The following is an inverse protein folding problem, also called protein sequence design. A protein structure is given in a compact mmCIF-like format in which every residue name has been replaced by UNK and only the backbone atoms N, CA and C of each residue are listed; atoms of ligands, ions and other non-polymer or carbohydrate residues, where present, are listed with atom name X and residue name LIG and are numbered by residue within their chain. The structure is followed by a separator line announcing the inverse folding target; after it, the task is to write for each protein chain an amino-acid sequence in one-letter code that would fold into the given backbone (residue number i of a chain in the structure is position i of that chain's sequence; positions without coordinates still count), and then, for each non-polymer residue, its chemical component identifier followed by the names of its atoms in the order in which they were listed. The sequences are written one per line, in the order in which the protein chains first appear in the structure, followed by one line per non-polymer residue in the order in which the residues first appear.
data_IF_192897293724
#
_entry.id   IF_192897293724
#
_cell.length_a   1.000
_cell.length_b   1.000
_cell.length_c   1.000
_cell.angle_alpha   90.00
_cell.angle_beta   90.00
_cell.angle_gamma   90.00
#
_symmetry.space_group_name_H-M   'P 1'
#
loop_
_entity.id
_entity.type
_entity.pdbx_description
1 polymer ?
#
# COMPACT_ATOMS: atom_id res chain seq x y z
N UNK A 1 38.64 20.67 42.41
CA UNK A 1 38.84 19.64 41.49
C UNK A 1 38.07 18.82 41.66
N UNK A 2 36.98 18.45 40.57
CA UNK A 2 35.81 17.94 40.69
C UNK A 2 36.53 16.64 40.19
N UNK A 3 35.76 15.68 41.34
CA UNK A 3 36.48 14.29 40.78
C UNK A 3 36.44 13.61 39.39
N UNK A 4 36.94 12.69 39.05
CA UNK A 4 36.12 11.64 37.96
C UNK A 4 34.81 11.26 38.53
N UNK A 5 34.99 11.01 39.77
CA UNK A 5 33.86 10.46 40.70
C UNK A 5 32.32 10.91 40.67
N UNK A 6 32.46 12.22 40.82
CA UNK A 6 31.33 13.14 41.07
C UNK A 6 30.52 13.50 39.80
N UNK A 7 31.25 13.48 38.91
CA UNK A 7 30.76 13.15 37.33
C UNK A 7 30.30 12.05 37.04
N UNK A 8 30.92 11.23 37.54
CA UNK A 8 29.98 10.07 37.33
C UNK A 8 28.58 9.93 37.55
N UNK A 9 28.89 10.00 39.32
CA UNK A 9 27.74 10.48 40.25
C UNK A 9 26.45 10.95 39.62
N UNK A 10 27.17 11.98 38.91
CA UNK A 10 25.80 13.09 38.81
C UNK A 10 24.84 12.73 36.93
N UNK A 11 26.22 11.67 35.97
CA UNK A 11 25.37 11.28 35.00
C UNK A 11 24.41 10.10 35.16
N UNK A 12 24.82 9.22 36.15
CA UNK A 12 24.05 8.25 36.89
C UNK A 12 22.67 8.77 37.41
N UNK A 13 22.25 9.86 37.79
CA UNK A 13 21.20 10.81 38.17
C UNK A 13 20.48 11.19 36.93
N UNK A 14 20.59 11.17 35.88
CA UNK A 14 20.15 11.54 34.59
C UNK A 14 19.17 10.40 33.72
N UNK A 15 18.38 10.91 33.27
CA UNK A 15 17.83 10.17 32.52
C UNK A 15 18.54 9.76 31.19
N UNK A 16 17.91 8.50 30.75
CA UNK A 16 18.75 7.78 29.54
C UNK A 16 18.20 8.81 28.35
N UNK A 17 17.54 9.29 28.14
CA UNK A 17 17.20 10.21 26.57
C UNK A 17 18.24 11.29 27.02
N UNK A 18 18.38 12.24 27.96
CA UNK A 18 19.37 13.19 28.79
C UNK A 18 20.69 12.75 28.10
N UNK A 19 20.72 11.26 28.60
CA UNK A 19 22.09 11.43 28.31
C UNK A 19 22.85 10.50 27.07
N UNK A 20 21.06 10.25 26.41
CA UNK A 20 21.86 9.93 25.02
C UNK A 20 22.22 11.31 24.37
N UNK A 21 20.66 11.94 24.26
CA UNK A 21 21.38 14.04 23.68
C UNK A 21 22.68 14.48 24.19
N UNK A 22 23.28 14.04 25.13
CA UNK A 22 24.29 14.95 25.52
C UNK A 22 25.43 14.15 24.67
N UNK A 23 25.45 12.41 24.67
CA UNK A 23 26.63 12.07 24.06
C UNK A 23 26.38 12.53 22.61
N UNK A 24 25.42 12.44 22.01
CA UNK A 24 24.97 13.26 20.86
C UNK A 24 25.81 14.19 20.58
N UNK A 25 25.16 15.12 21.34
CA UNK A 25 26.20 16.62 20.99
C UNK A 25 27.90 16.37 21.10
N UNK A 26 28.19 15.02 21.78
CA UNK A 26 29.25 15.24 21.95
C UNK A 26 29.84 14.35 20.68
N UNK A 27 29.31 13.78 20.56
CA UNK A 27 29.94 13.02 19.27
C UNK A 27 29.54 13.95 18.05
N UNK A 28 28.96 14.69 17.53
CA UNK A 28 29.22 15.71 16.58
C UNK A 28 30.31 16.52 16.72
N UNK A 29 30.91 16.56 18.20
CA UNK A 29 31.95 17.24 17.99
C UNK A 29 33.15 16.81 18.16
N UNK A 30 33.33 15.30 18.16
CA UNK A 30 34.65 14.31 18.12
C UNK A 30 34.20 13.52 17.31
N UNK A 31 34.85 13.37 16.15
CA UNK A 31 34.76 12.41 15.38
C UNK A 31 35.43 10.73 15.35
N UNK A 32 35.87 10.75 16.37
CA UNK A 32 36.56 9.48 17.41
C UNK A 32 35.59 9.16 18.01
N UNK A 33 35.05 9.69 19.04
CA UNK A 33 34.11 9.19 19.97
C UNK A 33 32.97 8.57 19.27
N UNK A 34 32.12 9.39 18.21
CA UNK A 34 31.37 9.75 17.16
C UNK A 34 31.56 7.83 16.55
N UNK A 35 32.55 7.19 15.90
CA UNK A 35 32.99 6.15 15.58
C UNK A 35 33.22 4.72 16.38
N UNK A 36 33.68 5.47 17.77
CA UNK A 36 33.76 4.30 18.68
C UNK A 36 32.08 3.93 18.87
N UNK A 37 31.34 4.81 19.33
CA UNK A 37 29.77 4.54 19.77
C UNK A 37 29.53 3.90 18.26
N UNK A 38 29.50 3.80 17.16
CA UNK A 38 28.79 3.12 16.15
C UNK A 38 29.46 2.17 16.23
N UNK A 39 30.54 2.09 16.04
CA UNK A 39 31.41 0.94 16.53
C UNK A 39 30.44 -0.76 17.52
N UNK A 40 30.38 -0.28 18.24
CA UNK A 40 29.88 -0.44 19.68
C UNK A 40 28.00 -1.01 19.34
N UNK A 41 27.47 -0.23 18.58
CA UNK A 41 26.33 -0.65 18.37
C UNK A 41 25.80 -1.53 17.16
N UNK A 42 26.85 -1.78 16.32
CA UNK A 42 27.17 -2.57 15.43
C UNK A 42 27.90 -3.90 16.03
N UNK A 43 28.43 -4.12 16.97
CA UNK A 43 28.86 -5.10 17.54
C UNK A 43 27.77 -5.54 18.33
N UNK A 44 26.17 -4.95 18.93
CA UNK A 44 25.72 -5.28 19.44
C UNK A 44 25.00 -5.50 18.68
N UNK A 45 24.37 -5.16 17.74
CA UNK A 45 23.43 -5.52 16.27
C UNK A 45 24.02 -6.74 15.68
N UNK A 46 25.22 -7.21 15.53
CA UNK A 46 26.25 -8.31 14.53
C UNK A 46 25.80 -9.86 15.83
N UNK A 47 26.09 -9.07 17.08
CA UNK A 47 25.90 -10.08 18.00
C UNK A 47 24.32 -10.58 18.50
N UNK A 48 23.48 -9.68 18.55
CA UNK A 48 21.81 -9.82 17.85
C UNK A 48 21.61 -10.89 17.04
N UNK A 49 22.16 -10.43 15.95
CA UNK A 49 21.87 -10.73 14.40
C UNK A 49 22.58 -12.52 14.17
N UNK A 50 23.97 -12.33 15.17
CA UNK A 50 24.91 -14.02 15.23
C UNK A 50 23.49 -14.80 16.15
N UNK A 51 22.65 -14.49 16.96
CA UNK A 51 21.72 -15.20 17.74
C UNK A 51 20.40 -15.63 17.07
N UNK A 52 20.01 -14.50 16.46
CA UNK A 52 18.76 -14.79 15.48
C UNK A 52 19.07 -15.85 14.17
N UNK A 53 20.51 -15.75 13.82
CA UNK A 53 21.09 -16.95 12.70
C UNK A 53 20.91 -18.14 12.96
N UNK A 54 21.63 -18.18 14.67
CA UNK A 54 21.95 -19.32 15.42
C UNK A 54 20.43 -20.22 15.33
N UNK A 55 19.68 -19.35 16.27
CA UNK A 55 18.15 -19.95 16.13
C UNK A 55 17.38 -19.95 14.91
N UNK A 56 17.67 -19.56 13.97
CA UNK A 56 17.33 -19.80 12.50
C UNK A 56 17.82 -21.32 11.67
N UNK A 57 18.65 -21.54 12.22
CA UNK A 57 19.65 -22.49 12.10
C UNK A 57 18.96 -23.90 12.38
N UNK A 58 18.68 -23.53 14.27
CA UNK A 58 18.46 -24.90 15.23
C UNK A 58 17.10 -25.46 14.92
N UNK A 59 16.29 -24.95 14.01
CA UNK A 59 14.90 -25.09 14.36
C UNK A 59 14.56 -26.48 13.70
N UNK A 60 13.84 -26.99 15.27
CA UNK A 60 13.49 -28.30 14.96
C UNK A 60 11.57 -28.27 13.88
N UNK A 61 11.62 -29.52 13.51
CA UNK A 61 10.38 -29.09 12.46
C UNK A 61 8.98 -28.56 13.61
N UNK A 62 8.62 -28.90 14.44
CA UNK A 62 7.58 -28.81 15.33
C UNK A 62 7.55 -27.33 15.64
N UNK A 63 9.34 -26.77 16.03
CA UNK A 63 8.88 -25.29 16.62
C UNK A 63 9.33 -24.68 15.82
N UNK A 64 9.47 -24.50 14.28
CA UNK A 64 9.97 -23.59 13.18
C UNK A 64 9.11 -22.33 13.03
N UNK A 65 7.83 -22.67 12.90
CA UNK A 65 7.28 -21.39 12.79
C UNK A 65 7.08 -20.57 13.96
N UNK A 66 7.60 -20.72 15.22
CA UNK A 66 7.50 -19.79 16.13
C UNK A 66 8.50 -18.79 16.23
N UNK A 67 10.25 -19.48 15.68
CA UNK A 67 10.96 -19.65 15.59
C UNK A 67 11.13 -18.71 14.54
N UNK A 68 10.82 -19.03 13.32
CA UNK A 68 10.71 -18.14 12.33
C UNK A 68 10.25 -16.58 12.62
N UNK A 69 8.88 -16.82 13.39
CA UNK A 69 8.01 -15.39 14.01
C UNK A 69 9.17 -14.58 14.53
N UNK A 70 9.77 -14.73 15.53
CA UNK A 70 10.53 -14.58 16.29
C UNK A 70 11.71 -13.81 15.68
N UNK A 71 12.13 -14.71 14.43
CA UNK A 71 13.49 -13.93 13.55
C UNK A 71 12.88 -12.94 13.07
N UNK A 72 11.28 -12.80 12.10
CA UNK A 72 11.01 -11.90 11.81
C UNK A 72 10.30 -10.16 12.49
N UNK A 73 10.10 -11.05 13.71
CA UNK A 73 9.98 -9.66 14.60
C UNK A 73 11.14 -8.78 15.14
N UNK A 74 12.63 -9.60 14.97
CA UNK A 74 13.77 -9.27 15.57
C UNK A 74 14.25 -8.23 14.47
N UNK A 75 14.01 -8.83 12.71
CA UNK A 75 14.74 -8.18 11.29
C UNK A 75 13.67 -6.75 11.39
N UNK A 76 12.21 -6.89 12.01
CA UNK A 76 11.47 -5.82 11.40
C UNK A 76 11.83 -4.99 12.83
N UNK A 77 12.01 -4.92 13.76
CA UNK A 77 12.71 -4.20 15.40
C UNK A 77 13.94 -3.34 14.73
N UNK A 78 15.21 -4.20 13.64
CA UNK A 78 16.34 -3.42 13.76
C UNK A 78 16.20 -2.62 12.39
N UNK A 79 15.55 -2.82 11.31
CA UNK A 79 14.93 -2.05 9.85
C UNK A 79 14.46 -1.10 10.36
N UNK A 80 13.14 -1.01 11.41
CA UNK A 80 11.93 0.16 12.07
C UNK A 80 13.14 0.80 12.79
N UNK A 81 14.63 0.55 13.57
CA UNK A 81 15.32 1.17 14.20
C UNK A 81 16.68 1.82 13.60
N UNK A 82 16.86 1.78 12.14
CA UNK A 82 17.27 2.09 11.41
C UNK A 82 18.67 1.73 11.06
N UNK A 83 19.03 0.06 11.31
CA UNK A 83 20.43 -0.52 11.92
C UNK A 83 21.26 -0.31 10.35
N UNK A 84 22.30 -0.20 10.74
CA UNK A 84 23.29 0.10 9.96
C UNK A 84 24.01 -1.41 9.69
N UNK A 85 24.04 -2.20 10.26
CA UNK A 85 24.20 -4.09 9.83
C UNK A 85 23.47 -4.67 8.42
N UNK A 86 24.13 -4.85 7.58
CA UNK A 86 23.22 -5.66 6.43
C UNK A 86 22.53 -6.89 6.72
N UNK A 87 21.27 -6.60 7.28
CA UNK A 87 20.12 -7.46 7.58
C UNK A 87 19.93 -8.66 6.24
N UNK A 88 20.07 -7.80 5.32
CA UNK A 88 19.57 -8.55 3.98
C UNK A 88 19.50 -10.24 3.60
N UNK A 89 21.11 -10.73 4.01
CA UNK A 89 21.51 -11.95 4.17
C UNK A 89 19.93 -12.88 4.58
N UNK A 90 19.96 -12.21 6.24
CA UNK A 90 19.40 -12.99 7.14
C UNK A 90 17.90 -13.04 6.73
N UNK A 91 17.53 -11.96 6.26
CA UNK A 91 15.98 -12.14 6.08
C UNK A 91 16.26 -12.98 4.50
N UNK A 92 16.97 -13.06 3.92
CA UNK A 92 16.75 -13.97 2.65
C UNK A 92 16.64 -15.43 3.49
N UNK A 93 17.88 -15.59 3.67
CA UNK A 93 17.60 -16.91 4.43
C UNK A 93 16.50 -17.24 5.42
N UNK A 94 15.70 -16.54 6.01
CA UNK A 94 14.07 -17.03 6.84
C UNK A 94 13.40 -16.81 5.19
N UNK A 95 13.22 -16.10 4.27
CA UNK A 95 12.51 -16.35 2.93
C UNK A 95 12.49 -17.70 2.74
N UNK A 96 13.94 -17.96 2.36
CA UNK A 96 14.31 -19.54 1.17
C UNK A 96 13.58 -20.52 2.49
N UNK A 97 14.00 -20.70 3.83
CA UNK A 97 13.62 -21.56 4.82
C UNK A 97 12.40 -21.48 4.82
N UNK A 98 11.17 -20.61 5.10
CA UNK A 98 9.57 -20.46 4.80
C UNK A 98 9.17 -21.30 3.70
N UNK A 99 9.95 -21.02 2.33
CA UNK A 99 9.87 -21.72 0.83
C UNK A 99 9.98 -23.21 1.23
N UNK A 100 11.64 -23.32 1.43
CA UNK A 100 11.49 -24.79 1.84
C UNK A 100 10.55 -25.45 3.11
N UNK A 101 10.47 -25.30 4.02
CA UNK A 101 9.31 -25.89 5.07
C UNK A 101 7.90 -25.60 4.75
N UNK A 102 7.51 -24.82 3.23
CA UNK A 102 6.39 -24.80 2.75
C UNK A 102 5.57 -26.32 1.56
N UNK A 103 7.34 -26.41 0.99
CA UNK A 103 7.54 -27.82 -0.01
C UNK A 103 6.35 -27.67 -0.88
N UNK A 104 5.65 -28.71 -0.49
CA UNK A 104 4.82 -29.85 -1.10
C UNK A 104 2.94 -29.23 -1.04
N UNK A 105 2.80 -28.17 0.10
CA UNK A 105 1.76 -27.42 0.14
C UNK A 105 1.21 -26.87 -1.35
N UNK A 106 -0.17 -27.66 -1.58
CA UNK A 106 -0.46 -26.99 -2.58
C UNK A 106 -1.17 -25.77 -2.80
N UNK A 107 -2.04 -25.28 -1.67
CA UNK A 107 -2.20 -23.44 -1.85
C UNK A 107 -1.76 -23.51 -0.22
N UNK A 108 -0.63 -22.98 -0.11
CA UNK A 108 -0.17 -22.81 1.72
C UNK A 108 -1.10 -21.28 1.78
N UNK A 109 -2.23 -22.22 2.81
CA UNK A 109 -3.22 -20.63 3.32
C UNK A 109 -2.83 -20.73 4.90
N UNK A 110 -3.49 -19.44 5.04
CA UNK A 110 -2.96 -19.14 6.57
C UNK A 110 -2.06 -18.65 7.21
N UNK A 111 -1.54 -18.68 8.18
CA UNK A 111 -0.51 -18.07 8.90
C UNK A 111 0.71 -18.25 8.17
N UNK A 112 0.95 -19.31 7.64
CA UNK A 112 2.28 -19.77 6.89
C UNK A 112 2.77 -19.08 5.85
N UNK A 113 1.21 -18.60 4.93
CA UNK A 113 1.46 -17.23 3.74
C UNK A 113 1.36 -16.27 4.17
N UNK A 114 0.64 -16.06 5.24
CA UNK A 114 1.31 -14.61 5.93
C UNK A 114 2.46 -14.56 6.36
N UNK A 115 2.91 -15.26 6.81
CA UNK A 115 4.70 -15.09 7.34
C UNK A 115 5.88 -14.87 6.29
N UNK A 116 5.20 -15.59 5.00
CA UNK A 116 5.91 -15.61 3.93
C UNK A 116 6.02 -14.33 2.99
N UNK A 117 4.79 -13.70 3.30
CA UNK A 117 4.64 -12.31 2.46
C UNK A 117 5.04 -11.51 3.88
N UNK A 118 4.94 -11.23 4.67
CA UNK A 118 5.82 -10.81 5.45
C UNK A 118 7.64 -10.55 5.53
N UNK A 119 8.04 -12.39 5.27
CA UNK A 119 9.45 -12.12 5.50
C UNK A 119 9.93 -11.65 3.79
N UNK A 120 9.31 -12.04 2.64
CA UNK A 120 9.38 -11.14 0.98
C UNK A 120 9.19 -9.64 1.72
N UNK A 121 8.76 -9.13 2.73
CA UNK A 121 7.95 -7.51 2.93
C UNK A 121 9.49 -6.94 3.67
N UNK A 122 9.94 -7.91 4.97
CA UNK A 122 10.90 -7.35 4.81
C UNK A 122 12.62 -7.58 4.52
N UNK A 123 12.75 -8.24 3.75
CA UNK A 123 13.80 -8.53 2.50
C UNK A 123 13.59 -7.27 1.80
N UNK A 124 12.54 -7.07 1.13
CA UNK A 124 12.62 -5.95 0.01
C UNK A 124 13.15 -4.73 0.94
N UNK A 125 12.61 -4.14 2.36
CA UNK A 125 12.87 -3.31 3.02
C UNK A 125 14.71 -3.67 3.38
N UNK A 126 15.47 -4.74 3.55
CA UNK A 126 16.25 -4.86 3.85
C UNK A 126 17.67 -5.00 2.69
N UNK A 127 16.93 -4.77 1.67
CA UNK A 127 17.52 -4.68 0.08
C UNK A 127 17.52 -3.31 -0.25
N UNK A 128 16.60 -2.05 0.17
CA UNK A 128 16.54 -0.93 0.53
C UNK A 128 17.75 -0.01 0.95
N UNK A 129 17.70 -0.38 2.14
CA UNK A 129 18.72 -0.12 3.24
C UNK A 129 19.85 -0.77 2.62
N UNK A 130 20.57 -1.62 2.46
CA UNK A 130 21.92 -2.70 1.87
C UNK A 130 21.51 -3.13 0.21
N UNK A 131 21.39 -2.44 -0.57
CA UNK A 131 21.19 -2.82 -2.02
C UNK A 131 22.35 -4.29 -2.31
N UNK A 132 22.05 -5.26 -2.49
CA UNK A 132 22.57 -6.82 -2.71
C UNK A 132 22.96 -5.77 -5.00
N UNK A 133 24.05 -6.58 -5.05
CA UNK A 133 24.21 -6.63 -6.20
C UNK A 133 22.79 -6.84 -7.31
N UNK A 134 22.34 -6.13 -8.53
CA UNK A 134 21.23 -5.97 -8.96
C UNK A 134 20.62 -7.17 -9.52
N UNK A 135 21.96 -7.87 -10.41
CA UNK A 135 21.39 -9.24 -10.84
C UNK A 135 21.23 -10.11 -10.24
N UNK A 136 21.93 -10.31 -9.61
CA UNK A 136 22.23 -11.46 -8.23
C UNK A 136 20.20 -11.19 -7.47
N UNK A 137 19.98 -10.35 -7.20
CA UNK A 137 18.56 -9.87 -6.85
C UNK A 137 17.52 -10.53 -7.92
N UNK A 138 17.65 -9.96 -9.33
CA UNK A 138 17.01 -10.31 -10.46
C UNK A 138 17.03 -11.72 -10.54
N UNK A 139 18.09 -12.40 -10.10
CA UNK A 139 18.04 -13.82 -10.71
C UNK A 139 17.50 -14.83 -9.62
N UNK A 140 17.52 -13.99 -8.42
CA UNK A 140 16.83 -14.83 -7.37
C UNK A 140 15.57 -14.56 -7.00
N UNK A 141 14.89 -13.46 -7.70
CA UNK A 141 13.02 -13.79 -7.64
C UNK A 141 13.11 -14.30 -9.27
N UNK A 142 13.79 -14.13 -10.34
CA UNK A 142 13.37 -15.15 -10.90
C UNK A 142 13.23 -16.46 -10.48
N UNK A 143 14.34 -16.78 -10.32
CA UNK A 143 14.65 -18.67 -9.00
C UNK A 143 13.24 -18.81 -9.14
N UNK A 144 12.78 -18.11 -7.93
CA UNK A 144 11.23 -18.11 -7.24
C UNK A 144 10.45 -18.15 -7.94
N UNK A 145 10.27 -16.97 -8.65
CA UNK A 145 9.15 -17.02 -9.47
C UNK A 145 8.55 -18.14 -10.36
N UNK A 146 9.98 -18.54 -11.54
CA UNK A 146 9.76 -19.90 -12.04
C UNK A 146 10.17 -21.10 -11.62
N UNK A 147 10.37 -21.39 -10.33
CA UNK A 147 10.43 -22.39 -10.00
C UNK A 147 9.47 -23.48 -9.53
N UNK A 148 8.14 -22.88 -9.11
CA UNK A 148 7.25 -23.16 -9.33
C UNK A 148 6.20 -22.03 -9.80
N UNK A 149 4.88 -23.02 -10.86
CA UNK A 149 4.21 -22.40 -11.52
C UNK A 149 3.19 -21.94 -10.46
N UNK A 150 2.74 -20.20 -10.40
CA UNK A 150 1.97 -19.43 -9.40
C UNK A 150 2.23 -19.63 -7.93
N UNK A 151 3.41 -19.97 -7.97
CA UNK A 151 4.07 -20.10 -6.23
C UNK A 151 5.44 -19.87 -6.10
N UNK A 152 6.13 -19.14 -5.20
CA UNK A 152 5.69 -17.94 -4.26
C UNK A 152 5.20 -16.81 -5.69
N UNK A 153 3.83 -16.40 -5.23
CA UNK A 153 3.90 -14.81 -5.60
C UNK A 153 4.30 -13.66 -5.53
N UNK A 154 5.28 -13.87 -5.86
CA UNK A 154 6.89 -12.60 -5.52
C UNK A 154 6.77 -11.12 -6.22
N UNK A 155 5.96 -10.60 -5.94
CA UNK A 155 5.57 -9.19 -6.79
C UNK A 155 7.39 -8.32 -7.00
N UNK A 156 6.89 -7.95 -7.95
CA UNK A 156 8.48 -6.64 -8.28
C UNK A 156 8.71 -5.38 -7.63
N UNK A 157 7.29 -4.79 -7.23
CA UNK A 157 7.04 -3.55 -6.65
C UNK A 157 7.64 -2.91 -5.92
N UNK A 158 8.17 -3.95 -4.73
CA UNK A 158 8.63 -4.17 -3.48
C UNK A 158 9.84 -4.13 -3.65
N UNK A 159 10.79 -4.14 -5.18
CA UNK A 159 12.28 -4.46 -5.18
C UNK A 159 12.58 -3.59 -6.71
N UNK A 160 12.08 -3.07 -6.91
CA UNK A 160 12.15 -1.70 -7.99
C UNK A 160 13.06 -0.74 -7.97
N UNK A 161 13.11 -0.42 -6.45
CA UNK A 161 14.32 0.29 -6.08
C UNK A 161 15.70 -0.41 -5.95
N UNK A 162 15.43 -0.97 -5.37
CA UNK A 162 17.19 -2.11 -4.82
C UNK A 162 17.30 -2.47 -6.31
N UNK A 163 16.43 -3.16 -7.35
CA UNK A 163 16.92 -3.68 -8.51
C UNK A 163 17.64 -2.78 -9.55
N UNK A 164 17.35 -1.54 -9.53
CA UNK A 164 17.45 -0.25 -10.67
C UNK A 164 17.17 -0.83 -11.66
N UNK A 165 17.81 0.29 -12.49
CA UNK A 165 17.74 -0.35 -13.98
C UNK A 165 18.33 -1.26 -14.47
N UNK A 166 19.56 -2.00 -14.08
CA UNK A 166 20.21 -2.90 -14.79
C UNK A 166 19.16 -4.60 -14.40
N UNK A 167 19.07 -4.49 -12.99
CA UNK A 167 18.08 -5.59 -12.24
C UNK A 167 16.72 -5.55 -13.09
N UNK A 168 16.39 -4.38 -13.30
CA UNK A 168 14.85 -4.67 -14.04
C UNK A 168 15.29 -5.40 -15.54
N UNK A 169 15.78 -4.66 -16.08
CA UNK A 169 16.56 -4.83 -17.74
C UNK A 169 16.61 -6.43 -17.34
N UNK A 170 17.50 -6.90 -16.85
CA UNK A 170 17.91 -8.76 -16.59
C UNK A 170 16.33 -9.24 -16.70
N UNK A 171 15.55 -9.07 -15.53
CA UNK A 171 14.08 -9.56 -15.42
C UNK A 171 13.31 -9.56 -16.67
N UNK A 172 13.41 -8.11 -17.49
CA UNK A 172 12.43 -8.12 -18.51
C UNK A 172 13.02 -9.05 -19.43
N UNK A 173 14.37 -9.13 -19.61
CA UNK A 173 14.98 -10.08 -21.05
C UNK A 173 14.41 -11.55 -20.65
N UNK A 174 14.92 -11.84 -20.06
CA UNK A 174 14.47 -13.22 -19.48
C UNK A 174 12.73 -13.31 -19.31
N UNK A 175 11.84 -12.74 -18.74
CA UNK A 175 10.69 -12.67 -19.03
C UNK A 175 10.40 -12.76 -20.87
N UNK A 176 11.27 -11.58 -21.45
CA UNK A 176 10.51 -11.95 -23.09
C UNK A 176 11.18 -13.51 -23.73
N UNK A 177 12.44 -13.63 -22.94
CA UNK A 177 12.85 -14.79 -23.73
C UNK A 177 11.62 -16.07 -23.52
N UNK A 178 11.00 -16.01 -22.57
CA UNK A 178 9.90 -17.04 -22.05
C UNK A 178 8.77 -16.79 -22.70
N UNK A 179 8.56 -15.78 -23.08
CA UNK A 179 7.34 -14.85 -23.70
C UNK A 179 7.75 -15.68 -25.42
N UNK A 180 8.85 -15.69 -25.84
CA UNK A 180 9.20 -16.52 -26.99
C UNK A 180 9.16 -17.60 -27.30
N UNK A 181 9.35 -18.25 -26.06
CA UNK A 181 9.48 -19.94 -26.30
C UNK A 181 7.49 -20.47 -27.29
N UNK A 182 7.67 -21.27 -27.63
CA UNK A 182 6.50 -21.76 -28.61
C UNK A 182 5.73 -22.33 -27.16
N UNK A 183 4.61 -22.38 -27.51
CA UNK A 183 3.47 -22.63 -26.72
C UNK A 183 3.38 -24.40 -26.76
N UNK A 184 3.97 -25.07 -25.53
CA UNK A 184 3.70 -26.24 -25.11
C UNK A 184 2.51 -26.54 -23.88
N UNK A 185 2.09 -27.49 -24.35
CA UNK A 185 0.66 -27.74 -23.06
C UNK A 185 1.35 -27.70 -21.73
N UNK A 186 2.38 -28.49 -21.23
CA UNK A 186 3.37 -27.97 -19.66
C UNK A 186 3.91 -26.40 -19.69
N UNK A 187 3.85 -26.14 -20.63
CA UNK A 187 4.27 -24.48 -20.52
C UNK A 187 3.61 -22.99 -19.97
N UNK A 188 2.51 -23.22 -19.89
CA UNK A 188 0.87 -22.89 -19.53
C UNK A 188 1.50 -21.82 -18.14
N UNK A 189 2.26 -22.49 -17.48
CA UNK A 189 2.23 -22.03 -15.84
C UNK A 189 3.69 -20.95 -16.04
N UNK A 190 4.54 -21.53 -16.59
CA UNK A 190 5.50 -20.83 -16.56
C UNK A 190 5.22 -19.37 -17.64
N UNK A 191 4.33 -19.06 -18.63
CA UNK A 191 4.15 -18.83 -19.51
C UNK A 191 3.05 -17.48 -18.94
N UNK A 192 2.05 -17.93 -18.32
CA UNK A 192 1.52 -16.67 -17.15
C UNK A 192 1.98 -16.22 -15.85
N UNK A 193 3.37 -16.81 -15.59
CA UNK A 193 4.41 -15.97 -14.57
C UNK A 193 5.04 -15.05 -15.36
N UNK A 194 5.32 -15.28 -16.44
CA UNK A 194 6.19 -14.40 -17.40
C UNK A 194 5.42 -13.45 -17.83
N UNK A 195 4.26 -14.14 -18.14
CA UNK A 195 3.47 -12.33 -18.22
C UNK A 195 2.75 -11.68 -16.95
N UNK A 196 2.48 -11.90 -15.86
CA UNK A 196 2.58 -11.52 -14.90
C UNK A 196 3.69 -10.48 -14.39
N UNK A 197 4.97 -11.10 -14.35
CA UNK A 197 6.43 -10.25 -14.39
C UNK A 197 6.08 -8.94 -15.49
N UNK A 198 5.70 -9.39 -16.88
CA UNK A 198 6.22 -8.50 -17.85
C UNK A 198 5.14 -7.35 -17.34
N UNK A 199 3.92 -6.98 -16.63
CA UNK A 199 2.64 -6.83 -16.48
C UNK A 199 3.52 -5.88 -15.07
N UNK A 200 3.74 -6.34 -14.22
CA UNK A 200 4.58 -5.21 -12.99
C UNK A 200 5.63 -4.65 -13.87
N UNK A 201 6.99 -5.75 -14.36
CA UNK A 201 7.91 -4.49 -15.13
C UNK A 201 7.23 -3.30 -15.69
N UNK A 202 6.52 -3.21 -16.58
CA UNK A 202 5.93 -2.19 -16.87
C UNK A 202 4.97 -1.84 -16.37
N UNK A 203 4.69 -1.73 -14.99
CA UNK A 203 4.03 -0.60 -14.09
C UNK A 203 4.71 -0.12 -13.04
N UNK A 204 6.09 -0.57 -12.96
CA UNK A 204 7.38 -0.12 -12.44
C UNK A 204 7.99 0.73 -13.64
N UNK A 205 8.58 0.65 -14.26
CA UNK A 205 9.13 1.42 -15.40
C UNK A 205 8.11 2.42 -16.06
N UNK A 206 7.13 2.40 -15.74
CA UNK A 206 6.05 3.35 -16.24
C UNK A 206 5.96 2.95 -18.02
N UNK A 207 6.39 1.82 -18.31
CA UNK A 207 6.27 1.66 -20.28
C UNK A 207 5.11 1.42 -20.03
N UNK A 208 4.08 2.53 -20.83
CA UNK A 208 2.88 2.78 -20.70
C UNK A 208 2.50 1.93 -22.12
N UNK A 209 3.20 1.95 -23.21
CA UNK A 209 3.16 0.91 -24.09
C UNK A 209 2.75 -0.57 -24.26
N UNK A 210 3.86 -1.13 -22.91
CA UNK A 210 3.65 -2.71 -22.44
C UNK A 210 2.39 -3.06 -22.23
N UNK A 211 1.89 -1.94 -20.86
CA UNK A 211 0.92 -2.01 -20.48
C UNK A 211 -0.56 -1.89 -20.85
N UNK A 212 -0.72 -1.24 -21.98
CA UNK A 212 -1.64 -1.05 -23.17
C UNK A 212 -1.66 -2.11 -24.01
N UNK A 213 -0.84 -2.92 -24.23
CA UNK A 213 -0.68 -3.58 -25.57
C UNK A 213 -0.97 -5.07 -24.35
N UNK A 214 -0.43 -5.57 -23.04
CA UNK A 214 -1.19 -6.86 -22.45
C UNK A 214 -2.23 -6.56 -22.44
N UNK A 215 -2.72 -5.65 -21.36
CA UNK A 215 -4.12 -5.35 -21.29
C UNK A 215 -5.08 -5.38 -22.59
N UNK A 216 -4.65 -5.04 -23.52
CA UNK A 216 -5.12 -5.17 -25.41
C UNK A 216 -5.42 -6.85 -25.50
N UNK A 217 -4.19 -7.37 -25.33
CA UNK A 217 -4.28 -8.93 -25.58
C UNK A 217 -5.56 -10.08 -24.97
N UNK A 218 -6.01 -9.45 -23.46
CA UNK A 218 -6.99 -9.80 -22.53
C UNK A 218 -8.51 -9.72 -23.01
N UNK A 219 -9.41 -10.72 -22.90
CA UNK A 219 -10.20 -10.55 -23.89
C UNK A 219 -11.00 -9.08 -23.84
N UNK A 220 -11.77 -8.68 -24.74
CA UNK A 220 -12.21 -7.13 -24.45
C UNK A 220 -13.24 -7.17 -23.46
N UNK A 221 -13.40 -6.53 -22.40
CA UNK A 221 -14.00 -6.32 -21.04
C UNK A 221 -14.16 -4.82 -20.72
N UNK A 222 -15.18 -4.63 -20.48
CA UNK A 222 -15.13 -2.93 -20.07
C UNK A 222 -14.74 -2.21 -19.04
N UNK A 223 -13.74 -3.37 -18.07
CA UNK A 223 -13.33 -3.51 -17.02
C UNK A 223 -11.80 -3.39 -17.39
N UNK A 224 -11.40 -3.92 -18.09
CA UNK A 224 -10.09 -4.08 -18.74
C UNK A 224 -9.68 -2.61 -19.58
N UNK A 225 -10.69 -2.60 -20.47
CA UNK A 225 -10.73 -0.98 -21.63
C UNK A 225 -10.75 -0.05 -20.79
N UNK A 226 -11.48 0.06 -19.00
CA UNK A 226 -11.30 1.54 -18.35
C UNK A 226 -9.70 0.91 -17.65
N UNK A 227 -9.16 0.16 -17.49
CA UNK A 227 -7.75 -0.02 -16.99
C UNK A 227 -6.76 0.72 -17.82
N UNK A 228 -6.87 0.26 -19.02
CA UNK A 228 -5.67 0.90 -20.22
C UNK A 228 -6.48 2.35 -20.72
N UNK A 229 -7.61 2.72 -20.18
CA UNK A 229 -7.80 4.68 -20.44
C UNK A 229 -7.21 5.22 -19.27
N UNK A 230 -7.24 4.59 -17.90
CA UNK A 230 -6.75 5.21 -16.87
C UNK A 230 -5.09 5.31 -16.99
N UNK A 231 -4.55 4.13 -17.37
CA UNK A 231 -3.29 3.86 -17.57
C UNK A 231 -2.52 5.47 -18.63
N UNK A 232 -3.33 5.16 -19.67
CA UNK A 232 -3.49 6.23 -21.10
C UNK A 232 -3.67 7.58 -20.56
N UNK A 233 -4.16 7.92 -19.98
CA UNK A 233 -4.66 9.33 -18.72
C UNK A 233 -3.66 9.57 -17.64
N UNK A 234 -3.39 8.60 -16.98
CA UNK A 234 -2.19 9.12 -15.92
C UNK A 234 -1.01 9.13 -16.70
N UNK A 235 -0.23 8.63 -18.23
CA UNK A 235 0.71 8.84 -19.19
C UNK A 235 0.57 10.34 -19.74
N UNK A 236 -0.42 11.25 -19.45
CA UNK A 236 -0.76 12.26 -20.32
C UNK A 236 -0.99 12.19 -22.00
N UNK A 237 -1.06 11.04 -22.41
CA UNK A 237 -1.33 10.42 -23.59
C UNK A 237 -3.19 10.62 -23.82
N UNK A 238 -3.22 11.66 -24.17
CA UNK A 238 -5.03 12.21 -23.64
C UNK A 238 -5.50 11.30 -25.02
N UNK A 239 -5.16 11.52 -26.04
CA UNK A 239 -5.93 11.64 -27.45
C UNK A 239 -5.84 9.88 -27.89
N UNK A 240 -4.86 9.00 -27.20
CA UNK A 240 -5.29 7.91 -27.45
C UNK A 240 -6.03 6.79 -25.99
N UNK A 241 -6.42 7.58 -25.17
CA UNK A 241 -7.16 7.33 -24.43
C UNK A 241 -8.81 7.81 -24.44
N UNK A 242 -8.64 8.74 -25.01
CA UNK A 242 -9.97 9.20 -25.90
C UNK A 242 -10.23 7.75 -26.81
N UNK A 243 -9.50 8.14 -27.88
CA UNK A 243 -9.71 6.40 -29.17
C UNK A 243 -9.60 5.29 -28.45
N UNK A 244 -9.12 4.76 -27.33
CA UNK A 244 -9.54 3.37 -27.08
C UNK A 244 -10.99 3.47 -25.88
N UNK A 245 -11.20 4.36 -25.80
CA UNK A 245 -12.59 4.90 -24.55
C UNK A 245 -14.17 4.95 -25.60
N UNK A 246 -13.16 5.77 -27.24
CA UNK A 246 -14.53 5.17 -27.83
C UNK A 246 -14.60 4.11 -28.71
N UNK A 247 -13.46 2.89 -28.90
CA UNK A 247 -13.55 2.23 -29.33
C UNK A 247 -14.09 0.93 -28.55
N UNK A 248 -13.71 0.90 -26.99
CA UNK A 248 -14.26 0.02 -26.32
C UNK A 248 -16.01 0.50 -26.55
N UNK A 249 -16.08 1.52 -26.28
CA UNK A 249 -17.62 1.99 -26.21
C UNK A 249 -19.04 1.33 -27.57
N UNK A 250 -17.61 1.58 -28.65
CA UNK A 250 -18.28 1.19 -29.82
C UNK A 250 -18.65 -0.20 -30.50
N UNK A 251 -17.86 -1.30 -29.50
CA UNK A 251 -18.00 -2.53 -29.66
C UNK A 251 -18.87 -3.36 -28.73
N UNK A 252 -19.05 -2.41 -27.69
CA UNK A 252 -19.99 -3.15 -26.37
C UNK A 252 -21.23 -2.83 -27.23
N UNK A 253 -21.61 -1.52 -27.32
CA UNK A 253 -23.18 -0.93 -27.85
C UNK A 253 -23.59 0.47 -29.05
N UNK A 254 -22.70 0.15 -29.64
CA UNK A 254 -22.15 1.53 -30.74
C UNK A 254 -23.14 1.79 -31.03
N UNK A 255 -24.48 1.36 -31.36
CA UNK A 255 -26.00 2.05 -32.29
C UNK A 255 -26.40 2.48 -31.00
N UNK A 256 -26.51 2.53 -30.06
CA UNK A 256 -27.71 3.01 -28.91
C UNK A 256 -27.28 3.94 -28.33
N UNK A 257 -25.81 4.62 -28.12
CA UNK A 257 -24.85 5.70 -27.30
C UNK A 257 -24.44 6.76 -28.12
N UNK A 258 -23.95 6.28 -29.35
CA UNK A 258 -23.70 7.71 -30.15
C UNK A 258 -24.21 8.89 -30.69
N UNK A 259 -25.89 8.61 -30.55
CA UNK A 259 -26.59 9.75 -30.88
C UNK A 259 -27.46 10.53 -29.93
N UNK A 260 -27.17 10.00 -28.56
CA UNK A 260 -27.39 10.78 -27.47
C UNK A 260 -25.96 11.44 -27.14
N UNK A 261 -24.70 11.22 -27.07
CA UNK A 261 -23.42 12.11 -26.70
C UNK A 261 -23.32 12.54 -28.00
N UNK A 262 -23.56 12.34 -28.88
CA UNK A 262 -23.18 13.72 -29.96
C UNK A 262 -23.96 14.67 -30.19
N UNK A 263 -25.42 14.36 -29.89
CA UNK A 263 -26.41 15.26 -29.49
C UNK A 263 -26.03 16.19 -28.00
N UNK A 264 -25.44 15.92 -27.14
CA UNK A 264 -25.20 16.13 -26.26
C UNK A 264 -23.60 17.46 -25.95
N UNK A 265 -23.11 16.93 -26.79
CA UNK A 265 -21.72 17.54 -27.43
C UNK A 265 -22.02 18.73 -28.38
N UNK A 266 -23.49 18.68 -29.19
CA UNK A 266 -23.53 19.70 -30.10
C UNK A 266 -24.58 20.62 -28.99
N UNK A 267 -25.21 20.12 -28.08
CA UNK A 267 -26.14 20.82 -27.21
C UNK A 267 -25.08 21.74 -26.36
N UNK A 268 -23.86 20.89 -25.53
CA UNK A 268 -22.56 22.16 -24.77
C UNK A 268 -22.06 22.97 -26.02
N UNK A 269 -22.16 23.18 -27.28
CA UNK A 269 -21.56 23.95 -28.06
C UNK A 269 -22.33 24.97 -28.11
N UNK A 270 -23.69 24.95 -27.85
CA UNK A 270 -24.51 26.09 -27.90
C UNK A 270 -24.59 26.69 -27.16
N UNK A 271 -24.27 28.22 -26.56
CA UNK A 271 -24.63 29.10 -25.69
C UNK A 271 -26.08 28.93 -25.93
N UNK A 272 -26.55 28.98 -24.67
CA UNK A 272 -28.26 29.27 -24.59
C UNK A 272 -28.54 30.26 -23.51
N UNK A 273 -29.34 31.38 -24.05
CA UNK A 273 -30.22 32.29 -23.67
C UNK A 273 -31.92 31.36 -22.93
N UNK A 274 -31.71 31.76 -21.17
CA UNK A 274 -32.92 31.57 -19.91
C UNK A 274 -34.29 31.30 -20.62
N UNK A 275 -34.19 30.64 -19.88
CA UNK A 275 -36.08 30.34 -19.45
C UNK A 275 -36.40 28.98 -19.41
N UNK A 276 -37.58 28.50 -18.52
CA UNK A 276 -37.65 28.58 -17.22
C UNK A 276 -37.58 26.98 -16.93
N UNK A 277 -37.02 26.32 -15.59
CA UNK A 277 -37.50 25.47 -15.21
C UNK A 277 -38.77 25.81 -14.14
N UNK A 278 -39.32 24.28 -13.63
CA UNK A 278 -38.55 23.33 -13.13
C UNK A 278 -40.07 21.76 -13.80
N UNK A 279 -39.57 20.88 -14.37
CA UNK A 279 -39.49 19.31 -13.79
C UNK A 279 -39.05 18.38 -13.78
N UNK A 280 -38.72 18.32 -12.06
CA UNK A 280 -37.99 17.53 -11.67
C UNK A 280 -38.22 16.00 -11.97
N UNK A 281 -37.36 15.08 -12.79
CA UNK A 281 -37.72 13.86 -12.90
C UNK A 281 -38.03 13.23 -11.20
N UNK A 282 -38.41 12.17 -11.03
CA UNK A 282 -38.67 11.33 -9.91
C UNK A 282 -38.06 10.53 -9.54
N UNK A 283 -36.97 10.06 -10.41
CA UNK A 283 -36.13 8.30 -10.01
C UNK A 283 -34.95 8.17 -9.77
N UNK A 284 -34.49 9.74 -9.11
CA UNK A 284 -32.81 9.63 -8.67
C UNK A 284 -32.99 9.33 -7.35
N UNK A 285 -32.48 8.22 -6.89
CA UNK A 285 -32.58 7.63 -5.49
C UNK A 285 -31.84 8.76 -4.74
N UNK A 286 -32.20 9.35 -3.73
CA UNK A 286 -31.63 10.08 -2.72
C UNK A 286 -30.58 9.86 -1.73
N UNK A 287 -29.43 10.36 -2.27
CA UNK A 287 -28.16 9.91 -0.87
C UNK A 287 -28.45 9.89 0.37
N UNK A 288 -29.69 10.88 0.89
CA UNK A 288 -29.82 11.35 2.05
C UNK A 288 -30.92 10.56 3.02
N UNK A 289 -31.49 9.99 1.54
CA UNK A 289 -32.75 9.67 1.95
C UNK A 289 -32.26 7.95 2.48
N UNK A 290 -31.27 7.58 1.47
CA UNK A 290 -30.95 5.94 1.48
C UNK A 290 -29.87 5.93 3.16
N UNK A 291 -29.11 6.89 3.15
CA UNK A 291 -28.69 6.90 4.75
C UNK A 291 -29.63 7.24 6.27
N UNK A 292 -30.69 7.56 5.66
CA UNK A 292 -32.18 7.88 6.78
C UNK A 292 -32.51 6.53 6.80
N UNK A 293 -32.36 5.47 6.27
CA UNK A 293 -32.80 3.91 6.53
C UNK A 293 -31.90 3.16 6.55
N UNK A 294 -30.91 3.73 6.60
CA UNK A 294 -28.99 3.16 7.06
C UNK A 294 -28.65 1.95 5.97
N UNK A 295 -28.95 2.45 4.82
CA UNK A 295 -28.69 1.74 3.60
C UNK A 295 -27.21 1.90 3.32
N UNK A 296 -26.01 2.20 4.17
CA UNK A 296 -25.17 2.87 3.80
C UNK A 296 -24.50 2.60 2.82
N UNK A 297 -24.34 0.94 2.12
CA UNK A 297 -23.61 1.04 1.05
C UNK A 297 -24.36 1.28 -0.40
N UNK A 298 -25.56 1.06 -0.12
CA UNK A 298 -26.31 1.67 -1.13
C UNK A 298 -26.29 3.21 -1.59
N UNK A 299 -26.64 4.12 -0.36
CA UNK A 299 -25.79 5.84 -0.44
C UNK A 299 -24.33 6.06 -1.05
N UNK A 300 -23.61 4.88 -0.76
CA UNK A 300 -22.56 4.63 -1.02
C UNK A 300 -22.17 4.70 -2.45
N UNK A 301 -22.64 3.67 -3.36
CA UNK A 301 -22.80 3.99 -4.61
C UNK A 301 -23.52 4.53 -5.74
N UNK A 302 -24.38 4.78 -5.20
CA UNK A 302 -25.14 6.23 -5.62
C UNK A 302 -24.29 7.58 -5.43
N UNK A 303 -23.77 7.91 -4.34
CA UNK A 303 -22.71 8.89 -4.35
C UNK A 303 -21.45 8.87 -5.20
N UNK A 304 -21.40 7.45 -5.68
CA UNK A 304 -20.60 7.67 -6.52
C UNK A 304 -20.62 8.44 -7.88
N UNK A 305 -21.62 8.33 -8.50
CA UNK A 305 -22.45 9.56 -9.75
C UNK A 305 -22.27 10.72 -9.43
N UNK A 306 -22.24 11.56 -7.92
CA UNK A 306 -22.62 12.78 -7.51
C UNK A 306 -21.62 13.53 -7.51
N UNK A 307 -22.03 14.50 -7.40
CA UNK A 307 -20.79 15.93 -7.34
C UNK A 307 -20.48 15.66 -5.56
N UNK A 308 -19.16 15.24 -5.52
CA UNK A 308 -18.76 15.31 -4.49
C UNK A 308 -19.14 16.42 -2.53
N UNK A 309 -19.00 17.40 -3.45
CA UNK A 309 -19.63 18.54 -2.40
C UNK A 309 -21.36 18.56 -2.15
N UNK A 310 -21.89 17.65 -2.92
CA UNK A 310 -23.37 17.93 -3.06
C UNK A 310 -23.37 16.64 -1.83
N UNK A 311 -23.17 15.56 -1.80
CA UNK A 311 -23.16 14.31 -0.80
C UNK A 311 -22.55 14.79 0.36
N UNK A 312 -21.46 15.54 0.36
CA UNK A 312 -20.63 15.48 1.74
C UNK A 312 -21.90 16.00 3.09
N UNK A 313 -22.79 16.65 3.18
CA UNK A 313 -23.02 17.20 3.99
C UNK A 313 -24.17 15.93 4.50
N UNK A 314 -24.68 15.47 3.55
CA UNK A 314 -25.48 14.51 4.27
C UNK A 314 -24.79 13.33 4.95
N UNK A 315 -23.58 13.05 4.66
CA UNK A 315 -23.15 12.20 5.46
C UNK A 315 -21.99 12.76 6.46
N UNK A 316 -22.29 14.00 6.40
CA UNK A 316 -21.70 14.32 8.23
C UNK A 316 -23.29 14.40 8.96
N UNK A 317 -24.10 14.85 8.28
CA UNK A 317 -25.52 14.68 9.37
C UNK A 317 -25.86 13.03 9.76
N UNK A 318 -25.38 12.15 9.06
CA UNK A 318 -25.69 10.57 9.26
C UNK A 318 -24.66 10.13 10.14
N UNK A 319 -23.21 11.05 10.64
CA UNK A 319 -22.17 10.48 11.34
C UNK A 319 -22.76 11.26 12.55
N UNK A 320 -23.19 12.17 12.60
CA UNK A 320 -23.78 12.87 14.09
C UNK A 320 -24.90 11.88 14.32
N UNK A 321 -26.06 12.12 13.51
CA UNK A 321 -27.07 11.02 14.68
C UNK A 321 -26.75 9.64 13.98
N UNK A 322 -25.42 8.78 13.77
CA UNK A 322 -25.62 7.99 14.78
C UNK A 322 -24.51 8.01 15.95
N UNK A 323 -23.49 9.16 15.61
CA UNK A 323 -22.91 9.07 17.10
C UNK A 323 -23.87 9.62 18.53
N UNK A 324 -25.40 9.72 18.06
CA UNK A 324 -26.21 10.52 18.75
C UNK A 324 -27.29 8.69 19.56
N UNK A 325 -26.64 7.98 18.53
CA UNK A 325 -27.37 6.45 19.42
C UNK A 325 -26.74 5.69 20.90
N UNK A 326 -25.71 6.60 20.64
CA UNK A 326 -25.01 6.09 21.83
C UNK A 326 -24.78 4.82 21.87
N UNK A 327 -24.92 3.67 20.98
CA UNK A 327 -24.32 2.09 20.90
C UNK A 327 -23.21 1.84 20.01
N UNK A 328 -22.20 0.77 20.50
CA UNK A 328 -21.12 0.24 19.77
C UNK A 328 -20.98 -0.03 18.68
N UNK A 329 -22.59 -0.44 17.86
CA UNK A 329 -22.47 -0.55 16.49
C UNK A 329 -23.04 0.56 15.46
N UNK A 330 -23.30 1.66 16.31
CA UNK A 330 -23.95 2.81 15.79
C UNK A 330 -21.85 3.88 15.71
N UNK A 331 -21.35 3.81 16.64
CA UNK A 331 -19.83 3.99 16.54
C UNK A 331 -19.05 3.31 15.80
N UNK A 332 -19.12 2.22 15.58
CA UNK A 332 -18.37 1.61 14.64
C UNK A 332 -18.76 1.77 12.72
N UNK A 333 -20.74 2.11 12.69
CA UNK A 333 -20.40 2.76 11.66
C UNK A 333 -20.66 4.25 11.24
N UNK A 334 -20.48 4.74 12.26
CA UNK A 334 -20.23 6.67 12.09
C UNK A 334 -18.60 6.35 11.83
N UNK A 335 -17.69 5.53 12.09
CA UNK A 335 -16.36 5.55 11.80
C UNK A 335 -15.84 5.24 10.62
N UNK A 336 -16.60 4.07 9.82
CA UNK A 336 -16.99 4.06 8.81
C UNK A 336 -17.33 5.10 7.91
N UNK A 337 -18.56 5.56 7.83
CA UNK A 337 -19.01 6.66 7.08
C UNK A 337 -17.69 7.93 7.55
N UNK A 338 -17.68 8.32 8.38
CA UNK A 338 -16.25 9.56 8.86
C UNK A 338 -14.98 8.90 7.72
N UNK A 339 -14.78 7.66 7.55
CA UNK A 339 -13.87 7.51 5.74
C UNK A 339 -14.65 7.47 5.12
N UNK A 340 -15.87 7.55 4.58
CA UNK A 340 -16.43 7.97 3.31
C UNK A 340 -16.51 9.29 3.02
N UNK A 341 -16.62 9.66 3.68
CA UNK A 341 -16.73 11.48 4.29
C UNK A 341 -15.50 12.02 4.30
N UNK A 342 -14.19 11.30 4.50
CA UNK A 342 -12.85 11.44 4.29
C UNK A 342 -12.03 11.40 2.91
N UNK A 343 -13.36 10.67 2.04
CA UNK A 343 -12.47 10.21 0.76
C UNK A 343 -13.55 11.04 -0.02
N UNK A 344 -14.89 11.97 0.19
CA UNK A 344 -15.37 12.96 -1.13
C UNK A 344 -14.93 13.96 -0.31
N UNK A 345 -14.16 14.72 0.24
CA UNK A 345 -13.43 15.57 0.54
C UNK A 345 -12.19 15.80 0.01
N UNK A 346 -11.13 14.35 0.20
CA UNK A 346 -10.53 14.37 -0.84
C UNK A 346 -10.93 14.95 -2.32
N UNK A 347 -11.36 14.09 -3.07
CA UNK A 347 -11.89 14.37 -3.99
C UNK A 347 -12.71 15.40 -4.56
N UNK A 348 -13.32 16.30 -3.60
CA UNK A 348 -13.47 17.74 -3.99
C UNK A 348 -12.50 18.85 -3.07
N UNK A 349 -11.12 18.30 -3.11
CA UNK A 349 -9.64 19.37 -2.92
C UNK A 349 -9.92 20.33 -1.72
N UNK A 350 -10.93 19.98 -0.67
CA UNK A 350 -11.73 20.24 0.06
C UNK A 350 -10.90 19.70 1.87
N UNK A 351 -10.12 19.28 1.72
CA UNK A 351 -9.20 17.85 2.79
C UNK A 351 -8.95 18.84 4.01
N UNK A 352 -8.80 20.34 4.16
CA UNK A 352 -8.63 20.81 5.52
C UNK A 352 -10.16 21.15 5.81
N UNK A 353 -11.19 20.81 5.14
CA UNK A 353 -12.43 21.46 6.07
C UNK A 353 -12.50 19.87 6.59
N UNK A 354 -12.44 19.13 6.42
CA UNK A 354 -12.89 17.87 6.90
C UNK A 354 -11.42 17.30 7.87
N UNK A 355 -10.35 17.62 8.13
CA UNK A 355 -9.16 18.37 9.48
C UNK A 355 -9.79 18.55 10.02
N UNK A 356 -10.31 20.31 10.26
CA UNK A 356 -11.65 21.20 11.25
C UNK A 356 -12.89 20.28 11.54
N UNK A 357 -13.60 19.88 10.56
CA UNK A 357 -14.36 19.21 11.26
C UNK A 357 -14.43 17.98 12.15
N UNK A 358 -13.33 17.10 11.94
CA UNK A 358 -12.87 15.93 12.43
C UNK A 358 -12.30 16.34 13.87
N UNK A 359 -11.23 17.53 14.04
CA UNK A 359 -10.77 17.87 15.41
C UNK A 359 -11.85 18.51 16.38
N UNK A 360 -12.92 18.72 15.20
CA UNK A 360 -13.90 19.62 16.45
C UNK A 360 -15.27 18.64 16.85
N UNK A 361 -15.15 17.19 16.22
CA UNK A 361 -15.83 16.03 16.64
C UNK A 361 -15.29 15.11 17.98
N UNK A 362 -13.70 15.03 17.92
CA UNK A 362 -12.86 14.46 18.50
C UNK A 362 -13.18 15.16 20.14
N UNK A 363 -12.61 16.61 19.84
CA UNK A 363 -12.90 17.49 21.36
C UNK A 363 -14.18 17.29 21.80
N UNK A 364 -15.61 17.25 20.80
CA UNK A 364 -17.12 17.31 21.24
C UNK A 364 -16.78 15.96 22.19
N UNK A 365 -17.07 14.76 21.53
CA UNK A 365 -17.01 13.39 21.81
C UNK A 365 -15.95 12.90 22.94
N UNK A 366 -14.75 13.82 23.01
CA UNK A 366 -13.54 13.10 24.28
C UNK A 366 -13.62 12.03 25.10
N UNK A 367 -14.80 11.83 25.77
CA UNK A 367 -15.41 11.25 26.90
C UNK A 367 -15.73 9.77 26.46
N UNK A 368 -16.41 9.72 24.84
CA UNK A 368 -16.87 8.26 24.23
C UNK A 368 -15.61 7.71 24.61
N UNK A 369 -15.01 7.11 24.87
CA UNK A 369 -13.74 6.21 24.68
C UNK A 369 -13.78 5.10 23.44
N UNK A 370 -15.14 4.34 23.34
CA UNK A 370 -15.54 3.37 22.33
C UNK A 370 -15.18 4.18 20.87
N UNK A 371 -16.14 5.27 20.95
CA UNK A 371 -16.19 5.96 19.69
C UNK A 371 -14.97 6.46 19.07
N UNK A 372 -13.73 7.17 20.22
CA UNK A 372 -12.60 7.36 19.67
C UNK A 372 -12.08 6.42 19.38
N UNK A 373 -12.05 4.95 19.48
CA UNK A 373 -11.42 3.93 19.56
C UNK A 373 -11.81 3.03 18.07
N UNK A 374 -12.96 3.14 17.75
CA UNK A 374 -13.82 2.96 16.40
C UNK A 374 -13.05 3.71 15.24
N UNK A 375 -12.77 5.23 15.86
CA UNK A 375 -12.04 6.32 14.89
C UNK A 375 -10.64 5.63 14.71
N UNK A 376 -9.92 5.08 15.61
CA UNK A 376 -8.58 4.55 15.31
C UNK A 376 -8.75 3.38 14.89
N UNK A 377 -9.41 2.61 14.63
CA UNK A 377 -9.35 1.01 14.00
C UNK A 377 -9.90 1.75 12.42
N UNK A 378 -10.98 2.55 12.81
CA UNK A 378 -10.74 2.75 11.00
C UNK A 378 -9.87 3.73 10.05
N UNK A 379 -8.77 3.64 10.51
CA UNK A 379 -7.47 4.18 10.53
C UNK A 379 -7.68 5.80 9.82
N UNK A 380 -8.46 6.46 10.76
CA UNK A 380 -8.15 8.14 10.52
C UNK A 380 -7.07 8.57 11.10
N UNK A 381 -6.36 9.78 10.96
CA UNK A 381 -5.23 9.98 11.61
C UNK A 381 -6.15 11.38 12.84
N UNK A 382 -5.98 10.79 13.85
CA UNK A 382 -6.51 11.75 14.66
C UNK A 382 -5.75 12.93 14.61
N UNK A 383 -6.17 14.52 15.54
CA UNK A 383 -5.27 15.17 15.31
C UNK A 383 -4.41 15.13 16.24
N UNK A 384 -3.34 15.48 16.59
CA UNK A 384 -2.65 15.84 17.68
C UNK A 384 -3.57 16.63 18.57
N UNK A 385 -3.39 16.56 20.12
CA UNK A 385 -3.98 16.81 20.95
C UNK A 385 -3.26 18.20 21.35
N UNK A 386 -3.61 19.28 21.12
CA UNK A 386 -3.09 20.15 21.47
C UNK A 386 -2.86 20.39 22.99
N UNK A 387 -2.30 20.35 24.02
CA UNK A 387 -2.49 19.92 25.63
C UNK A 387 -2.01 21.88 25.39
N UNK A 388 -3.74 22.39 25.60
CA UNK A 388 -3.68 23.52 26.65
C UNK A 388 -3.25 23.62 28.22
#
# INVERSE_FOLDING_TARGET
MRSQSDLRAYLRSLDALVLADLLCEQAERDPELARRLLARAQATENGELAQVSDLLDGAAPAAESVQVASVLDTLQRLLDGGTQADVAPLARRAVDKIITALGDVDEPSGAAADQLDRAVSLYARACEAHPPPPEELAEWILRLAFGRPGWPDIALTPFAKPLGDKGLAHVKSTVDEVLAEPVADDSAGRRRTAQRLNQEHAEVTGDVDTVVRMLSEQLPRLDVSLKIVRVLRAAGRHTEAIAHAAKALGNENGSRIRGPLVAALERAQRVPAPEPGPESEPDAVDVAALLAEDRDDEAWKVAAGRAPAEVAPAYRDHVEQLIAQKDAQAYARAAVQLRRLRTLHKRAGTSEEFGSYLAGLVETHRRKTRLIEEIRKARIALPKAVRQ
#
